data_IF_188704767195
#
_entry.id   IF_188704767195
#
_cell.length_a   1.000
_cell.length_b   1.000
_cell.length_c   1.000
_cell.angle_alpha   90.00
_cell.angle_beta   90.00
_cell.angle_gamma   90.00
#
_symmetry.space_group_name_H-M   'P 1'
#
loop_
_entity.id
_entity.type
_entity.pdbx_description
1 polymer ?
#
# COMPACT_ATOMS: atom_id res chain seq x y z
N UNK A 1 9.30 -22.05 -1.10
CA UNK A 1 7.95 -20.94 -1.36
C UNK A 1 7.25 -22.01 -2.38
N UNK A 2 6.11 -21.88 -2.18
CA UNK A 2 4.39 -22.84 -2.64
C UNK A 2 4.55 -22.15 -3.36
N UNK A 3 3.50 -22.06 -4.46
CA UNK A 3 3.01 -21.30 -5.89
C UNK A 3 1.75 -20.37 -4.83
N UNK A 4 1.24 -20.51 -4.54
CA UNK A 4 1.09 -19.85 -2.78
C UNK A 4 1.52 -18.79 -2.26
N UNK A 5 2.82 -18.70 -1.65
CA UNK A 5 3.37 -18.04 -1.10
C UNK A 5 3.91 -16.96 -2.17
N UNK A 6 4.08 -17.42 -3.60
CA UNK A 6 4.51 -16.84 -5.09
C UNK A 6 3.02 -15.70 -5.10
N UNK A 7 2.26 -15.61 -5.32
CA UNK A 7 1.05 -15.09 -5.41
C UNK A 7 0.99 -14.23 -4.86
N UNK A 8 1.00 -14.60 -3.25
CA UNK A 8 1.01 -13.47 -2.19
C UNK A 8 2.01 -12.59 -2.04
N UNK A 9 2.95 -12.89 -2.05
CA UNK A 9 4.28 -12.04 -2.48
C UNK A 9 4.30 -10.91 -3.98
N UNK A 10 3.04 -11.65 -5.11
CA UNK A 10 3.42 -10.43 -6.51
C UNK A 10 2.05 -9.69 -5.40
N UNK A 11 0.90 -10.45 -5.37
CA UNK A 11 -0.13 -9.38 -4.79
C UNK A 11 -0.01 -8.22 -4.06
N UNK A 12 0.82 -8.51 -3.13
CA UNK A 12 1.36 -7.75 -1.84
C UNK A 12 2.04 -6.51 -2.31
N UNK A 13 2.88 -6.82 -3.51
CA UNK A 13 3.67 -5.96 -4.38
C UNK A 13 2.74 -4.96 -5.13
N UNK A 14 2.13 -5.49 -5.74
CA UNK A 14 0.99 -4.99 -6.51
C UNK A 14 0.50 -4.00 -6.08
N UNK A 15 -0.32 -4.49 -4.47
CA UNK A 15 -1.18 -3.43 -3.87
C UNK A 15 -0.52 -2.35 -3.24
N UNK A 16 1.12 -2.40 -3.01
CA UNK A 16 1.92 -1.75 -2.41
C UNK A 16 1.95 -0.53 -3.41
N UNK A 17 2.45 -1.04 -4.59
CA UNK A 17 2.99 -0.15 -5.88
C UNK A 17 1.86 0.56 -5.99
N UNK A 18 0.73 0.04 -5.93
CA UNK A 18 -0.62 0.71 -6.12
C UNK A 18 -0.75 1.92 -4.88
N UNK A 19 -0.77 1.63 -3.99
CA UNK A 19 -0.67 2.81 -2.67
C UNK A 19 0.23 4.15 -3.06
N UNK A 20 1.62 3.88 -3.35
CA UNK A 20 2.82 4.77 -4.01
C UNK A 20 1.89 5.13 -5.38
N UNK A 21 1.62 4.64 -6.18
CA UNK A 21 0.75 5.25 -7.22
C UNK A 21 -0.36 6.22 -6.90
N UNK A 22 -1.02 6.50 -6.11
CA UNK A 22 -2.09 7.00 -5.35
C UNK A 22 -1.46 8.56 -5.12
N UNK A 23 -0.15 8.63 -3.92
CA UNK A 23 0.59 9.27 -3.46
C UNK A 23 1.02 10.11 -4.99
N UNK A 24 1.98 9.39 -5.65
CA UNK A 24 2.53 10.38 -6.79
C UNK A 24 1.40 10.79 -7.06
N UNK A 25 0.32 10.11 -7.88
CA UNK A 25 -0.90 10.87 -8.45
C UNK A 25 -1.61 12.27 -7.71
N UNK A 26 -1.35 12.42 -6.25
CA UNK A 26 -1.76 13.28 -5.39
C UNK A 26 -0.81 14.23 -5.24
N UNK A 27 0.37 14.36 -5.67
CA UNK A 27 1.26 14.88 -5.36
C UNK A 27 1.40 15.97 -6.97
N UNK A 28 1.23 14.98 -7.98
CA UNK A 28 1.07 15.10 -9.48
C UNK A 28 -0.12 16.01 -10.00
N UNK A 29 -1.24 15.91 -9.31
CA UNK A 29 -2.37 16.51 -9.50
C UNK A 29 -2.54 17.90 -8.51
N UNK A 30 -2.66 17.75 -7.34
CA UNK A 30 -2.64 18.84 -6.23
C UNK A 30 -1.54 19.35 -5.67
N UNK A 31 -1.51 20.52 -5.70
CA UNK A 31 -0.60 21.24 -4.47
C UNK A 31 -1.25 21.71 -3.54
N UNK A 32 -0.94 20.61 -2.43
CA UNK A 32 -1.39 20.37 -0.82
C UNK A 32 -0.39 21.67 -0.13
N UNK A 33 -1.09 21.56 0.99
CA UNK A 33 -0.05 22.10 1.82
C UNK A 33 0.35 21.30 2.73
N UNK A 34 1.72 21.70 3.08
CA UNK A 34 2.45 20.38 3.74
C UNK A 34 1.64 19.58 5.19
N UNK A 35 1.12 20.19 5.73
CA UNK A 35 0.32 19.41 7.33
C UNK A 35 -0.92 18.49 6.20
N UNK A 36 -1.41 18.50 5.17
CA UNK A 36 -2.05 17.69 4.65
C UNK A 36 -1.76 16.66 3.99
N UNK A 37 -0.18 17.23 3.02
CA UNK A 37 0.83 16.20 2.43
C UNK A 37 1.25 14.91 3.35
N UNK A 38 1.17 15.47 4.48
CA UNK A 38 1.99 14.34 5.52
C UNK A 38 0.58 13.68 6.64
N UNK A 39 -0.78 14.10 6.51
CA UNK A 39 -1.70 13.67 6.50
C UNK A 39 -1.68 12.63 5.94
N UNK A 40 -1.83 12.63 4.64
CA UNK A 40 -2.41 11.76 3.43
C UNK A 40 -0.98 10.58 3.57
N UNK A 41 0.43 10.91 3.48
CA UNK A 41 1.34 9.69 3.53
C UNK A 41 1.26 8.68 4.65
N UNK A 42 0.60 9.69 5.69
CA UNK A 42 0.11 8.70 7.08
C UNK A 42 -0.87 7.87 6.88
N UNK A 43 -1.94 8.34 6.64
CA UNK A 43 -3.02 7.12 5.89
C UNK A 43 -2.24 6.62 5.03
N UNK A 44 -1.77 6.30 3.86
CA UNK A 44 -1.65 5.46 2.91
C UNK A 44 -0.22 4.49 3.69
N UNK A 45 0.30 5.01 4.92
CA UNK A 45 1.26 4.30 5.58
C UNK A 45 0.38 3.17 6.56
N UNK A 46 -0.64 3.75 7.10
CA UNK A 46 -1.18 3.19 8.08
C UNK A 46 -2.33 1.97 7.00
N UNK A 47 -2.57 2.14 5.59
CA UNK A 47 -3.03 1.41 4.41
C UNK A 47 -1.72 0.02 4.25
N UNK A 48 -0.89 0.34 3.85
CA UNK A 48 0.33 -0.28 4.09
C UNK A 48 0.01 -1.40 5.27
N UNK A 49 0.64 -1.04 6.47
CA UNK A 49 0.65 -2.21 7.46
C UNK A 49 -0.76 -2.75 7.77
N UNK A 50 -1.84 -1.96 7.24
CA UNK A 50 -3.14 -3.13 7.48
C UNK A 50 -2.93 -4.22 6.68
N UNK A 51 -2.76 -3.86 5.25
CA UNK A 51 -2.43 -4.92 4.26
C UNK A 51 -1.42 -5.49 4.45
N UNK A 52 -0.15 -5.05 4.88
CA UNK A 52 0.72 -6.17 5.31
C UNK A 52 0.29 -7.15 6.36
N UNK A 53 -0.43 -6.44 7.63
CA UNK A 53 -0.73 -7.40 8.85
C UNK A 53 -1.74 -8.39 8.60
N UNK A 54 -3.18 -8.02 7.75
CA UNK A 54 -3.73 -9.54 7.12
C UNK A 54 -3.09 -10.37 6.24
N UNK A 55 -2.53 -9.83 5.25
CA UNK A 55 -1.45 -10.99 4.72
C UNK A 55 -0.88 -11.51 5.28
N UNK A 56 0.05 -11.42 6.84
CA UNK A 56 0.10 -12.52 6.97
C UNK A 56 -0.89 -13.40 7.89
N UNK A 57 -1.85 -12.93 7.72
CA UNK A 57 -3.32 -13.69 8.71
C UNK A 57 -3.99 -14.58 7.55
N UNK A 58 -3.65 -14.21 6.14
CA UNK A 58 -4.18 -15.03 5.43
C UNK A 58 -3.54 -16.34 5.07
N UNK A 59 -3.81 -17.56 5.18
CA UNK A 59 -3.68 -18.12 4.51
C UNK A 59 -4.39 -18.48 3.45
N UNK A 60 -3.90 -18.81 2.17
CA UNK A 60 -4.65 -18.97 1.07
C UNK A 60 -4.49 -20.61 1.26
N UNK A 61 -6.18 -20.87 1.61
CA UNK A 61 -7.00 -22.74 1.53
C UNK A 61 -6.81 -22.86 0.38
#
# INVERSE_FOLDING_TARGET
MTVQDKIKEQLLKEVFSNIDNIYDFMDTRFTLDKPCDDAIVKKLNELKDVVYKISGLCELS
#
